data_IF_311311355367
#
_entry.id   IF_311311355367
#
_cell.length_a   1.000
_cell.length_b   1.000
_cell.length_c   1.000
_cell.angle_alpha   90.00
_cell.angle_beta   90.00
_cell.angle_gamma   90.00
#
_symmetry.space_group_name_H-M   'P 1'
#
loop_
_entity.id
_entity.type
_entity.pdbx_description
1 polymer ?
#
# COMPACT_ATOMS: atom_id res chain seq x y z
N UNK A 1 -21.95 17.42 -10.78
CA UNK A 1 -22.02 16.67 -9.11
C UNK A 1 -21.06 17.48 -8.97
N UNK A 2 -20.61 17.76 -7.68
CA UNK A 2 -19.07 18.06 -7.33
C UNK A 2 -18.48 17.03 -6.03
N UNK A 3 -17.66 16.42 -6.31
CA UNK A 3 -17.09 15.52 -5.59
C UNK A 3 -16.56 16.07 -4.30
N UNK A 4 -16.98 16.18 -2.97
CA UNK A 4 -16.64 16.42 -1.87
C UNK A 4 -15.86 15.37 -1.07
N UNK A 5 -14.99 15.44 -0.54
CA UNK A 5 -13.72 14.64 0.43
C UNK A 5 -14.24 14.94 1.64
N UNK A 6 -14.87 13.52 2.78
CA UNK A 6 -14.95 13.61 4.27
C UNK A 6 -13.62 13.99 5.16
N UNK A 7 -13.83 14.98 5.51
CA UNK A 7 -12.44 15.32 6.40
C UNK A 7 -12.77 14.98 8.01
N UNK A 8 -11.99 14.49 8.85
CA UNK A 8 -12.43 14.35 10.17
C UNK A 8 -12.29 12.72 10.42
N UNK A 9 -12.51 12.19 9.66
CA UNK A 9 -13.03 9.92 9.87
C UNK A 9 -12.24 9.76 10.34
N UNK A 10 -12.86 9.78 11.76
CA UNK A 10 -11.87 9.25 12.71
C UNK A 10 -10.40 7.79 12.80
N UNK A 11 -10.97 6.69 11.51
CA UNK A 11 -10.18 6.01 11.56
C UNK A 11 -8.86 6.51 10.76
N UNK A 12 -8.97 7.44 9.98
CA UNK A 12 -8.38 7.82 8.96
C UNK A 12 -6.83 8.52 9.45
N UNK A 13 -7.41 9.42 10.60
CA UNK A 13 -6.65 10.36 11.30
C UNK A 13 -5.97 9.47 12.24
N UNK A 14 -6.33 8.86 12.75
CA UNK A 14 -5.41 7.59 14.07
C UNK A 14 -5.04 7.22 12.81
N UNK A 15 -4.59 6.75 11.73
CA UNK A 15 -3.47 5.92 10.68
C UNK A 15 -2.76 6.95 10.48
N UNK A 16 -3.34 8.26 10.34
CA UNK A 16 -2.16 9.44 9.84
C UNK A 16 -1.48 10.22 11.32
N UNK A 17 -2.04 10.18 12.46
CA UNK A 17 -1.19 10.31 13.55
C UNK A 17 -0.82 9.29 14.22
N UNK A 18 -0.90 8.01 13.68
CA UNK A 18 0.52 6.93 14.50
C UNK A 18 1.39 7.48 13.63
N UNK A 19 1.62 7.58 12.38
CA UNK A 19 2.96 7.79 11.43
C UNK A 19 3.60 8.91 12.48
N UNK A 20 3.05 9.95 12.25
CA UNK A 20 3.46 11.17 12.40
C UNK A 20 3.93 11.73 13.99
N UNK A 21 3.07 10.62 14.90
CA UNK A 21 4.11 10.89 16.45
C UNK A 21 4.97 9.98 16.71
N UNK A 22 5.58 8.94 15.30
CA UNK A 22 6.70 8.29 15.84
C UNK A 22 7.77 9.28 15.24
N UNK A 23 7.63 10.09 14.52
CA UNK A 23 8.91 11.18 14.79
C UNK A 23 9.23 12.65 15.62
N UNK A 24 8.12 12.15 16.60
CA UNK A 24 8.22 13.57 17.33
C UNK A 24 9.19 13.89 18.30
N UNK A 25 9.86 15.05 18.43
CA UNK A 25 10.96 15.45 19.08
C UNK A 25 12.13 14.39 18.57
N UNK A 26 11.77 13.35 17.61
CA UNK A 26 13.33 12.70 17.29
C UNK A 26 13.98 14.22 16.63
N UNK A 27 15.12 14.06 16.59
CA UNK A 27 16.45 14.59 15.76
C UNK A 27 16.45 14.28 14.58
N UNK A 28 16.39 15.32 13.59
CA UNK A 28 16.16 15.50 12.55
C UNK A 28 17.16 16.37 11.87
N UNK A 29 18.17 16.03 11.18
CA UNK A 29 19.22 17.28 10.58
C UNK A 29 19.21 17.51 9.39
N UNK A 30 19.01 18.59 9.45
CA UNK A 30 18.15 19.97 8.61
C UNK A 30 19.71 20.27 7.76
N UNK A 31 20.72 20.49 7.80
CA UNK A 31 21.90 20.42 7.08
C UNK A 31 22.52 19.67 6.70
N UNK A 32 21.93 19.28 5.03
CA UNK A 32 21.81 18.65 4.06
C UNK A 32 21.53 19.11 2.41
N UNK A 33 21.99 18.64 1.86
CA UNK A 33 21.42 19.03 0.01
C UNK A 33 20.15 19.61 0.10
N UNK A 34 20.22 20.82 -0.62
CA UNK A 34 18.72 21.30 -0.43
C UNK A 34 18.13 20.65 -1.50
N UNK A 35 18.57 19.95 -2.13
CA UNK A 35 17.88 18.46 -3.40
C UNK A 35 17.70 17.20 -2.52
N UNK A 36 17.94 17.15 -1.27
CA UNK A 36 17.58 16.00 -0.30
C UNK A 36 16.79 15.95 0.42
N UNK A 37 16.04 15.08 1.34
CA UNK A 37 15.43 15.06 2.31
C UNK A 37 16.13 15.46 3.96
N UNK A 38 15.30 15.92 4.83
CA UNK A 38 16.29 16.01 6.45
C UNK A 38 16.49 14.36 6.58
N UNK A 39 17.71 14.07 7.28
CA UNK A 39 17.98 12.73 7.76
C UNK A 39 17.50 12.73 9.26
N UNK A 40 17.01 11.52 9.42
CA UNK A 40 16.34 11.23 10.61
C UNK A 40 17.37 10.17 11.39
N UNK A 41 17.58 11.11 12.48
CA UNK A 41 18.55 9.88 13.04
C UNK A 41 17.43 8.72 13.72
N UNK A 42 17.76 7.23 13.00
CA UNK A 42 17.13 6.11 13.18
C UNK A 42 17.15 5.41 14.37
N UNK A 43 18.82 5.46 15.10
CA UNK A 43 19.33 5.39 16.30
C UNK A 43 18.74 5.77 17.55
N UNK A 44 17.97 6.73 17.49
CA UNK A 44 17.52 7.72 18.00
C UNK A 44 16.71 6.94 19.66
N UNK A 45 16.66 6.74 20.67
CA UNK A 45 15.86 6.20 21.81
C UNK A 45 14.47 6.59 21.92
N UNK A 46 14.52 7.92 21.42
CA UNK A 46 12.96 8.68 21.28
C UNK A 46 12.07 7.85 20.58
N UNK A 47 13.01 7.92 18.94
CA UNK A 47 12.03 7.27 17.78
C UNK A 47 11.31 5.81 18.28
N UNK A 48 12.10 5.03 19.44
CA UNK A 48 11.79 3.54 19.30
C UNK A 48 10.97 3.86 20.55
N UNK A 49 10.92 4.61 21.71
CA UNK A 49 10.21 5.01 22.77
C UNK A 49 8.75 5.24 21.90
N UNK A 50 8.52 6.16 20.99
CA UNK A 50 7.21 6.68 20.25
C UNK A 50 6.89 5.62 19.88
N UNK A 51 7.32 4.75 18.60
CA UNK A 51 6.74 3.72 18.49
C UNK A 51 6.32 2.70 19.14
N UNK A 52 6.76 2.47 20.48
CA UNK A 52 5.58 1.65 21.35
C UNK A 52 5.18 2.31 22.29
N UNK A 53 5.25 3.51 22.37
CA UNK A 53 3.88 4.64 22.61
C UNK A 53 2.82 4.38 21.67
N UNK A 54 3.18 4.25 20.54
CA UNK A 54 1.76 4.43 19.29
C UNK A 54 1.52 3.00 19.43
N UNK A 55 2.02 1.89 19.59
CA UNK A 55 1.30 0.35 19.47
C UNK A 55 0.48 0.16 20.48
N UNK A 56 1.19 0.61 21.95
CA UNK A 56 0.89 0.54 22.99
C UNK A 56 -0.95 1.40 23.20
N UNK A 57 -1.35 2.19 22.40
CA UNK A 57 -2.30 3.51 22.60
C UNK A 57 -3.63 2.36 21.73
N UNK A 58 -4.37 1.81 22.91
CA UNK A 58 -6.01 1.30 22.80
C UNK A 58 -6.36 1.46 21.10
N UNK A 59 -6.28 2.65 20.89
CA UNK A 59 -7.15 3.07 19.45
C UNK A 59 -6.07 3.34 18.13
N UNK A 60 -5.02 2.44 18.17
CA UNK A 60 -3.95 2.32 17.44
C UNK A 60 -4.44 0.60 17.15
N UNK A 61 -5.06 0.07 17.85
CA UNK A 61 -5.76 -1.32 17.32
C UNK A 61 -4.12 -2.50 17.20
N UNK A 62 -3.42 -2.49 17.91
CA UNK A 62 -2.19 -2.78 17.73
C UNK A 62 -2.32 -4.43 18.97
N UNK A 63 -2.30 -5.39 18.09
CA UNK A 63 -2.68 -6.69 18.99
C UNK A 63 -1.22 -6.91 19.40
N UNK A 64 -1.22 -7.12 21.11
CA UNK A 64 0.04 -7.05 21.61
C UNK A 64 1.26 -8.65 20.95
N UNK A 65 0.53 -9.26 20.30
CA UNK A 65 1.34 -10.30 19.45
C UNK A 65 2.44 -9.55 18.66
N UNK A 66 2.23 -8.08 18.14
CA UNK A 66 2.53 -7.54 16.99
C UNK A 66 3.14 -6.19 17.17
N UNK A 67 2.75 -6.15 18.72
CA UNK A 67 4.48 -5.09 19.10
C UNK A 67 5.66 -5.50 19.67
N UNK A 68 6.28 -4.47 19.03
CA UNK A 68 7.84 -4.80 18.72
C UNK A 68 8.52 -4.23 19.76
N UNK A 69 9.93 -4.66 19.93
CA UNK A 69 10.80 -4.05 21.24
C UNK A 69 12.19 -3.79 20.35
N UNK A 70 12.08 -4.14 18.41
CA UNK A 70 13.23 -4.32 17.65
C UNK A 70 13.91 -2.91 17.72
N UNK A 71 15.52 -3.32 17.18
CA UNK A 71 15.45 -1.75 16.98
C UNK A 71 15.47 -1.79 15.84
N UNK A 72 15.48 -0.35 15.07
CA UNK A 72 15.15 0.48 13.88
C UNK A 72 16.61 -0.29 13.00
N UNK A 73 16.69 -1.24 11.77
CA UNK A 73 17.77 -0.90 11.49
C UNK A 73 17.98 0.19 10.50
N UNK A 74 18.89 0.44 9.52
CA UNK A 74 19.16 0.86 8.31
C UNK A 74 18.28 2.07 7.54
N UNK A 75 16.88 1.09 7.83
CA UNK A 75 15.56 1.93 6.68
C UNK A 75 14.63 1.59 7.84
N UNK A 76 14.05 2.46 8.38
CA UNK A 76 12.75 2.45 9.28
C UNK A 76 11.43 1.98 8.55
N UNK A 77 10.80 0.94 8.63
CA UNK A 77 9.79 0.75 8.19
C UNK A 77 8.58 0.61 8.86
N UNK A 78 8.02 0.87 8.58
CA UNK A 78 6.09 1.25 9.23
C UNK A 78 4.89 0.82 8.70
N UNK A 79 3.79 0.31 9.31
CA UNK A 79 2.96 -0.75 8.96
C UNK A 79 1.73 0.00 9.48
N UNK A 80 0.92 0.09 8.46
CA UNK A 80 -0.50 0.82 8.69
C UNK A 80 -1.59 -0.38 7.34
N UNK A 81 -2.41 -1.19 8.61
CA UNK A 81 -3.66 -1.87 7.95
C UNK A 81 -4.28 -1.33 7.81
N UNK A 82 -4.89 -1.29 7.06
CA UNK A 82 -6.25 -0.71 6.30
C UNK A 82 -6.98 -1.20 5.74
N UNK A 83 -8.27 -1.46 5.46
CA UNK A 83 -9.54 -2.74 4.70
C UNK A 83 -9.09 -1.89 3.20
N UNK A 84 -9.62 -2.36 2.13
CA UNK A 84 -9.43 -1.65 0.98
C UNK A 84 -10.69 -1.19 1.25
N UNK A 85 -11.59 -0.35 0.44
CA UNK A 85 -12.32 1.14 0.20
C UNK A 85 -12.09 1.73 1.59
N UNK A 86 -11.50 1.73 2.71
CA UNK A 86 -11.39 2.69 3.70
C UNK A 86 -10.36 3.72 3.79
N UNK A 87 -9.80 4.47 2.34
CA UNK A 87 -9.69 5.48 2.20
C UNK A 87 -8.08 5.41 1.87
N UNK A 88 -7.62 4.40 1.93
CA UNK A 88 -5.48 4.37 2.25
C UNK A 88 -4.85 5.48 1.05
N UNK A 89 -5.80 5.62 -0.19
CA UNK A 89 -4.94 6.71 -1.11
C UNK A 89 -5.25 7.87 -0.21
N UNK A 90 -6.25 7.93 0.07
CA UNK A 90 -6.36 9.71 0.98
C UNK A 90 -5.23 9.52 2.06
N UNK A 91 -5.14 8.88 3.02
CA UNK A 91 -4.42 8.42 4.39
C UNK A 91 -2.81 8.97 3.97
N UNK A 92 -2.34 8.02 3.20
CA UNK A 92 -0.61 8.47 3.08
C UNK A 92 -0.82 9.68 1.50
N UNK A 93 -2.09 10.25 1.39
CA UNK A 93 -1.61 11.49 0.68
C UNK A 93 -1.36 12.32 1.87
N UNK A 94 -2.27 12.32 2.86
CA UNK A 94 -2.09 13.25 4.20
C UNK A 94 -0.81 12.74 4.75
N UNK A 95 -0.88 11.88 4.76
CA UNK A 95 0.28 11.60 5.81
C UNK A 95 1.67 12.17 5.05
N UNK A 96 1.47 12.29 3.65
CA UNK A 96 3.10 13.09 3.09
C UNK A 96 3.02 14.28 3.36
N UNK A 97 1.47 15.00 3.48
CA UNK A 97 1.58 16.73 4.01
C UNK A 97 1.74 16.95 5.74
N UNK A 98 1.53 15.91 5.97
CA UNK A 98 1.83 16.18 7.78
C UNK A 98 3.13 16.12 7.87
N UNK A 99 3.88 15.11 7.33
CA UNK A 99 5.25 14.77 7.28
C UNK A 99 6.25 16.32 6.79
N UNK A 100 5.67 16.61 5.70
CA UNK A 100 6.03 17.55 5.23
C UNK A 100 6.02 19.07 6.35
N UNK A 101 4.85 19.44 6.85
CA UNK A 101 4.32 20.01 7.49
C UNK A 101 5.20 20.18 8.71
N UNK A 102 5.30 19.26 9.38
CA UNK A 102 5.89 19.16 11.17
C UNK A 102 7.43 18.63 10.48
N UNK A 103 8.38 18.08 9.70
CA UNK A 103 9.21 17.55 9.54
C UNK A 103 9.76 18.35 8.53
N UNK A 104 9.61 18.75 7.88
CA UNK A 104 10.34 19.32 6.01
C UNK A 104 10.77 18.06 5.41
N UNK A 105 10.38 16.76 5.63
CA UNK A 105 9.90 15.61 4.49
C UNK A 105 9.71 16.29 3.20
N UNK A 106 10.43 16.23 2.42
CA UNK A 106 9.19 17.03 0.64
C UNK A 106 9.92 15.87 -0.47
N UNK A 107 10.82 14.80 -0.39
CA UNK A 107 10.53 13.75 -1.32
C UNK A 107 10.11 12.49 -0.67
N UNK A 108 8.99 12.36 -1.67
CA UNK A 108 8.35 10.92 -1.36
C UNK A 108 8.38 10.17 -2.70
N UNK A 109 8.58 8.54 -2.46
CA UNK A 109 8.09 7.47 -3.52
C UNK A 109 7.10 6.66 -3.78
N UNK A 110 6.01 6.76 -4.23
CA UNK A 110 4.76 5.79 -4.32
C UNK A 110 5.15 4.91 -4.86
N UNK A 111 5.14 3.49 -4.25
CA UNK A 111 5.29 2.32 -5.24
C UNK A 111 3.78 1.56 -4.63
N UNK A 112 3.58 1.15 -6.36
CA UNK A 112 2.13 0.34 -6.48
C UNK A 112 2.37 -0.78 -7.55
N UNK A 113 1.61 -1.57 -6.54
CA UNK A 113 1.56 -2.81 -7.59
C UNK A 113 1.54 -2.78 -9.72
N UNK A 114 0.52 -2.36 -9.72
CA UNK A 114 0.39 -2.36 -11.19
C UNK A 114 -0.24 -1.07 -11.61
N UNK A 115 -0.43 -0.93 -13.05
CA UNK A 115 -0.56 0.14 -14.05
C UNK A 115 -2.11 0.51 -13.60
N UNK A 116 -3.18 0.15 -13.16
CA UNK A 116 -4.46 0.75 -13.18
C UNK A 116 -4.62 1.12 -11.50
N UNK A 117 -3.58 0.61 -10.65
CA UNK A 117 -3.41 1.31 -9.56
C UNK A 117 -2.69 2.85 -9.45
N UNK A 118 -1.95 2.54 -10.41
CA UNK A 118 -0.80 3.73 -10.59
C UNK A 118 -1.58 4.76 -11.31
N UNK A 119 -2.17 4.31 -12.34
CA UNK A 119 -3.25 5.55 -12.98
C UNK A 119 -4.37 5.96 -11.86
N UNK A 120 -4.70 5.06 -10.82
CA UNK A 120 -5.84 5.04 -10.18
C UNK A 120 -5.19 6.54 -9.19
N UNK A 121 -4.25 6.20 -8.70
CA UNK A 121 -3.26 6.90 -7.45
C UNK A 121 -2.96 8.54 -8.14
N UNK A 122 -2.37 8.24 -9.21
CA UNK A 122 -2.40 9.58 -10.07
C UNK A 122 -3.22 10.43 -10.49
N UNK A 123 -4.08 10.26 -11.17
CA UNK A 123 -5.49 10.57 -10.82
C UNK A 123 -6.05 11.53 -9.67
N UNK A 124 -5.89 10.83 -8.74
CA UNK A 124 -6.54 11.43 -7.45
C UNK A 124 -6.01 12.08 -6.53
N UNK A 125 -4.31 12.04 -6.93
CA UNK A 125 -3.19 13.47 -6.30
C UNK A 125 -3.56 14.10 -7.64
N UNK A 126 -3.90 14.60 -9.01
CA UNK A 126 -4.18 15.60 -9.71
C UNK A 126 -5.40 15.80 -9.61
N UNK A 127 -6.54 15.03 -8.90
CA UNK A 127 -7.70 16.16 -9.45
C UNK A 127 -8.19 17.15 -8.86
N UNK A 128 -8.66 18.41 -9.23
CA UNK A 128 -8.85 19.29 -8.04
C UNK A 128 -9.74 19.88 -7.11
N UNK A 129 -10.23 18.68 -7.25
CA UNK A 129 -11.60 18.25 -5.73
C UNK A 129 -10.24 18.17 -4.59
N UNK A 130 -9.22 17.26 -4.81
CA UNK A 130 -8.45 16.30 -3.76
C UNK A 130 -7.54 17.80 -3.46
N UNK A 131 -6.58 18.36 -4.37
CA UNK A 131 -6.13 19.73 -4.06
C UNK A 131 -6.33 20.53 -3.83
N UNK A 132 -7.87 20.59 -3.54
CA UNK A 132 -8.61 22.14 -3.14
C UNK A 132 -9.32 21.49 -1.53
N UNK A 133 -9.30 20.35 -1.84
CA UNK A 133 -9.45 19.92 -0.26
C UNK A 133 -8.40 19.72 0.43
N UNK A 134 -7.12 19.26 -0.20
CA UNK A 134 -5.62 19.54 1.19
C UNK A 134 -5.62 20.74 1.98
N UNK A 135 -5.67 21.73 0.54
CA UNK A 135 -5.22 23.24 0.92
C UNK A 135 -6.51 23.68 1.55
N UNK A 136 -7.88 24.04 1.29
CA UNK A 136 -8.83 25.10 1.65
C UNK A 136 -9.20 24.29 2.59
N UNK A 137 -9.65 23.12 2.99
CA UNK A 137 -10.29 22.35 4.03
C UNK A 137 -9.44 21.99 5.15
N UNK A 138 -8.04 21.30 4.93
CA UNK A 138 -7.11 20.77 5.86
C UNK A 138 -6.07 21.77 6.14
N UNK A 139 -5.87 23.20 5.32
CA UNK A 139 -4.95 23.81 5.52
C UNK A 139 -3.59 23.84 5.50
N UNK A 140 -3.61 22.65 4.43
CA UNK A 140 -1.66 22.60 3.75
C UNK A 140 -1.24 23.63 2.72
N UNK A 141 -0.03 24.33 3.11
CA UNK A 141 0.11 25.76 2.16
C UNK A 141 0.86 25.11 1.15
N UNK A 142 1.42 23.52 1.19
CA UNK A 142 3.03 22.85 0.44
C UNK A 142 1.45 22.28 -0.78
N UNK A 143 2.20 22.06 -2.12
CA UNK A 143 1.48 21.52 -3.39
C UNK A 143 2.08 20.40 -3.78
N UNK A 144 1.41 19.01 -3.96
CA UNK A 144 2.44 17.83 -4.50
C UNK A 144 2.71 18.09 -5.56
N UNK A 145 3.81 18.28 -6.44
CA UNK A 145 4.76 17.97 -7.48
C UNK A 145 4.60 16.67 -8.14
N UNK A 146 3.82 16.18 -8.87
CA UNK A 146 3.74 14.84 -9.26
C UNK A 146 4.40 14.20 -10.07
N UNK A 147 5.49 13.67 -9.99
CA UNK A 147 6.39 12.66 -11.45
C UNK A 147 5.44 11.30 -11.43
N UNK A 148 4.58 11.10 -12.71
CA UNK A 148 4.50 9.93 -13.05
C UNK A 148 5.49 9.44 -13.83
N UNK A 149 6.12 7.79 -13.48
CA UNK A 149 7.24 7.37 -14.30
C UNK A 149 6.83 6.36 -15.26
N UNK A 150 6.93 6.71 -16.73
CA UNK A 150 6.69 6.28 -17.26
C UNK A 150 7.77 5.33 -17.95
N UNK A 151 6.81 3.99 -18.48
CA UNK A 151 7.79 2.82 -19.27
C UNK A 151 8.76 3.31 -20.79
N UNK A 152 9.71 3.69 -20.50
CA UNK A 152 10.32 4.27 -22.24
C UNK A 152 9.91 3.74 -23.43
N UNK A 153 9.34 4.62 -24.32
CA UNK A 153 8.93 4.65 -25.72
C UNK A 153 10.32 3.99 -26.31
N UNK A 154 10.05 3.20 -27.08
CA UNK A 154 10.80 2.81 -28.34
C UNK A 154 11.93 4.13 -28.96
N UNK A 155 13.21 4.61 -28.22
CA UNK A 155 13.79 5.67 -28.98
C UNK A 155 14.19 4.84 -30.11
N UNK A 156 13.92 6.28 -31.47
CA UNK A 156 15.03 5.57 -32.36
C UNK A 156 16.33 6.32 -32.39
N UNK A 157 17.42 5.27 -33.06
CA UNK A 157 18.76 5.77 -32.89
C UNK A 157 19.35 6.90 -32.85
N UNK A 158 19.47 7.34 -31.21
CA UNK A 158 19.56 8.61 -30.91
C UNK A 158 20.28 9.10 -29.86
N UNK A 159 20.32 10.51 -29.61
CA UNK A 159 20.57 10.63 -27.61
C UNK A 159 19.60 10.05 -26.61
N UNK A 160 20.41 9.82 -25.38
CA UNK A 160 19.79 9.05 -24.69
C UNK A 160 19.66 9.79 -23.34
N UNK A 161 18.20 10.57 -23.28
CA UNK A 161 18.05 11.53 -22.27
C UNK A 161 17.53 10.79 -20.65
N UNK A 162 18.46 11.48 -19.17
CA UNK A 162 17.88 11.25 -18.55
C UNK A 162 16.61 11.10 -18.11
N UNK A 163 15.48 9.95 -17.72
CA UNK A 163 14.48 10.69 -17.38
C UNK A 163 14.05 11.91 -17.30
N UNK A 164 12.97 12.44 -17.66
CA UNK A 164 12.72 14.07 -17.21
C UNK A 164 11.71 14.25 -15.77
N UNK A 165 11.10 13.14 -15.19
CA UNK A 165 10.67 13.02 -14.16
C UNK A 165 11.57 12.81 -13.11
N UNK A 166 12.49 11.93 -13.23
CA UNK A 166 13.26 11.62 -12.04
C UNK A 166 14.35 12.88 -12.12
N UNK A 167 14.32 13.20 -13.14
CA UNK A 167 15.49 14.87 -13.36
C UNK A 167 14.73 15.69 -11.90
N UNK A 168 13.60 16.15 -12.48
CA UNK A 168 12.12 17.28 -11.78
C UNK A 168 12.26 16.75 -9.89
N UNK A 169 12.33 15.50 -9.90
CA UNK A 169 12.37 14.83 -8.99
C UNK A 169 13.86 15.07 -7.99
N UNK A 170 14.50 15.06 -8.58
CA UNK A 170 16.03 14.89 -7.67
C UNK A 170 16.05 16.24 -7.86
N UNK A 171 16.20 17.35 -8.78
CA UNK A 171 16.67 18.68 -8.71
C UNK A 171 15.73 19.55 -8.20
N UNK A 172 14.34 19.05 -7.63
CA UNK A 172 13.57 19.58 -6.96
C UNK A 172 14.27 20.36 -5.66
N UNK A 173 13.82 21.87 -5.26
CA UNK A 173 14.50 22.53 -3.92
C UNK A 173 14.04 21.85 -2.97
N UNK A 174 14.12 21.71 -1.49
CA UNK A 174 13.58 21.84 -0.20
C UNK A 174 13.68 23.57 0.58
N UNK A 175 13.99 24.52 -0.50
CA UNK A 175 13.83 25.67 0.18
C UNK A 175 12.75 25.97 -0.70
N UNK A 176 12.00 25.54 -1.55
CA UNK A 176 10.44 25.71 -1.99
C UNK A 176 9.61 25.04 -1.23
N UNK A 177 9.40 25.46 0.23
CA UNK A 177 8.74 24.75 1.06
C UNK A 177 7.22 24.77 0.50
N UNK A 178 6.72 25.46 -0.34
CA UNK A 178 5.26 25.52 -0.88
C UNK A 178 4.66 24.38 -1.67
N UNK A 179 6.34 23.37 -1.69
CA UNK A 179 6.29 21.90 -2.81
C UNK A 179 6.70 20.57 -1.89
N UNK A 180 6.06 19.93 -2.28
CA UNK A 180 6.50 18.24 -1.83
C UNK A 180 6.66 18.00 -3.50
N UNK A 181 7.82 17.01 -3.58
CA UNK A 181 7.85 16.18 -4.64
C UNK A 181 7.29 14.89 -4.62
N UNK A 182 6.65 14.25 -5.53
CA UNK A 182 6.12 12.92 -5.03
C UNK A 182 6.99 12.02 -6.61
N UNK A 183 7.11 11.08 -6.29
CA UNK A 183 7.08 10.19 -7.64
C UNK A 183 6.44 9.14 -7.31
N UNK A 184 5.84 8.89 -8.66
CA UNK A 184 4.36 7.44 -8.80
C UNK A 184 5.21 6.81 -9.77
N UNK A 185 5.78 5.47 -8.80
CA UNK A 185 6.48 4.54 -9.94
C UNK A 185 5.38 2.91 -9.48
N UNK A 186 5.02 2.03 -10.98
CA UNK A 186 4.35 1.09 -10.72
C UNK A 186 5.81 -0.51 -10.37
N UNK A 187 5.33 -1.47 -9.82
CA UNK A 187 6.24 -2.93 -9.57
C UNK A 187 6.97 -3.04 -10.46
N UNK A 188 6.58 -3.45 -12.02
CA UNK A 188 7.38 -3.46 -12.77
C UNK A 188 8.62 -2.45 -13.37
N UNK A 189 7.64 -1.47 -13.20
CA UNK A 189 9.49 -0.75 -13.99
C UNK A 189 10.48 -0.35 -12.54
N UNK A 190 10.21 -0.64 -11.18
CA UNK A 190 11.19 -0.82 -10.38
C UNK A 190 12.18 -2.26 -11.10
N UNK A 191 11.42 -3.51 -11.09
CA UNK A 191 12.03 -4.38 -11.49
C UNK A 191 13.01 -4.43 -12.80
N UNK A 192 12.57 -3.72 -13.55
CA UNK A 192 12.26 -4.40 -15.27
C UNK A 192 13.08 -3.08 -15.95
N UNK A 193 12.73 -1.80 -15.46
CA UNK A 193 13.09 -0.96 -16.06
C UNK A 193 15.22 -0.52 -16.26
N UNK A 194 15.09 -1.21 -17.70
CA UNK A 194 16.87 -0.52 -17.60
C UNK A 194 16.89 0.73 -17.63
N UNK A 195 16.04 1.60 -17.64
CA UNK A 195 16.10 3.14 -17.46
C UNK A 195 16.58 3.41 -16.30
N UNK A 196 15.91 3.13 -15.06
CA UNK A 196 16.80 3.49 -14.10
C UNK A 196 18.07 3.00 -13.45
N UNK A 197 18.32 2.04 -14.60
CA UNK A 197 19.85 1.20 -13.56
C UNK A 197 20.59 1.56 -14.89
N UNK A 198 20.61 2.08 -15.62
CA UNK A 198 21.56 2.61 -17.04
C UNK A 198 22.76 3.42 -16.44
N UNK A 199 23.48 3.66 -17.04
CA UNK A 199 24.42 5.25 -16.85
C UNK A 199 25.19 5.54 -17.82
N UNK A 200 24.78 5.34 -19.10
CA UNK A 200 24.81 5.58 -20.69
C UNK A 200 23.98 7.06 -20.74
N UNK A 201 23.40 7.95 -20.08
CA UNK A 201 22.86 8.79 -20.08
C UNK A 201 23.70 10.70 -20.56
N UNK A 202 23.42 10.33 -21.89
CA UNK A 202 24.23 12.13 -22.21
C UNK A 202 24.74 12.87 -21.73
N UNK A 203 23.73 13.10 -20.53
CA UNK A 203 23.50 14.30 -19.44
C UNK A 203 23.68 13.69 -17.98
N UNK A 204 24.37 14.32 -16.86
CA UNK A 204 24.02 13.58 -15.64
C UNK A 204 23.05 14.69 -14.86
N UNK A 205 22.42 14.54 -13.81
CA UNK A 205 21.47 14.97 -12.82
C UNK A 205 22.29 15.06 -11.61
N UNK A 206 22.54 15.72 -11.21
CA UNK A 206 23.05 15.97 -9.40
C UNK A 206 24.48 15.30 -9.78
N UNK A 207 25.42 15.18 -11.00
CA UNK A 207 26.02 14.59 -10.52
C UNK A 207 26.26 13.22 -10.67
N UNK A 208 24.67 12.48 -10.60
CA UNK A 208 25.25 11.26 -11.25
C UNK A 208 24.61 10.79 -12.80
N UNK A 209 25.28 10.00 -13.16
CA UNK A 209 24.79 9.35 -14.65
C UNK A 209 23.74 8.27 -14.48
N UNK A 210 23.56 7.83 -12.82
CA UNK A 210 22.44 6.32 -12.93
C UNK A 210 21.38 6.86 -12.36
N UNK A 211 20.11 7.11 -12.91
CA UNK A 211 18.83 7.22 -12.23
C UNK A 211 18.88 7.14 -10.87
N UNK A 212 18.94 5.43 -10.33
CA UNK A 212 18.96 4.96 -8.74
C UNK A 212 19.81 5.42 -7.92
N UNK A 213 20.86 6.20 -8.82
CA UNK A 213 21.80 6.73 -7.57
C UNK A 213 20.98 8.36 -7.43
N UNK A 214 20.96 9.27 -8.06
CA UNK A 214 20.35 10.30 -8.00
C UNK A 214 19.02 10.33 -7.09
N UNK A 215 18.19 9.13 -7.08
CA UNK A 215 17.07 8.69 -6.43
C UNK A 215 17.33 8.53 -5.12
N UNK A 216 18.29 7.67 -4.63
CA UNK A 216 19.30 7.37 -3.25
C UNK A 216 19.69 8.62 -3.07
N UNK A 217 20.63 9.57 -3.42
CA UNK A 217 21.03 10.78 -3.18
C UNK A 217 20.08 11.58 -2.07
N UNK A 218 18.67 11.69 -2.89
CA UNK A 218 17.60 12.35 -1.93
C UNK A 218 17.20 12.07 -0.88
N UNK A 219 17.59 10.70 0.03
CA UNK A 219 16.90 10.15 0.84
C UNK A 219 15.67 10.36 0.61
N UNK A 220 14.85 9.34 0.19
CA UNK A 220 13.51 9.51 -0.04
C UNK A 220 12.58 8.45 1.09
N UNK A 221 11.52 8.97 1.43
CA UNK A 221 10.99 8.36 2.04
C UNK A 221 10.08 7.38 1.02
N UNK A 222 9.84 6.11 0.86
CA UNK A 222 8.77 5.13 0.03
C UNK A 222 7.51 4.76 0.75
N UNK A 223 6.49 5.07 0.20
CA UNK A 223 4.93 4.85 0.28
C UNK A 223 5.41 3.67 -0.62
N UNK A 224 4.80 2.00 -0.14
CA UNK A 224 4.36 1.05 -0.28
C UNK A 224 3.03 0.56 -0.29
N UNK A 225 1.66 0.86 -1.59
CA UNK A 225 0.93 0.55 -1.41
C UNK A 225 0.29 -0.76 -2.03
N UNK A 226 -0.14 -2.00 -1.36
CA UNK A 226 -0.65 -3.27 -1.32
C UNK A 226 0.81 -3.84 -1.11
N UNK A 227 0.91 -3.88 0.50
CA UNK A 227 2.82 -4.76 0.69
C UNK A 227 2.42 -6.01 0.54
N UNK A 228 1.66 -6.85 0.46
CA UNK A 228 1.68 -8.16 -0.04
C UNK A 228 1.94 -8.43 -1.26
N UNK A 229 2.27 -7.72 -2.37
CA UNK A 229 2.98 -7.79 -3.75
C UNK A 229 4.56 -7.40 -3.74
N UNK A 230 4.94 -7.07 -2.45
CA UNK A 230 6.31 -6.50 -2.54
C UNK A 230 6.82 -7.06 -0.94
N UNK A 231 6.78 -8.93 -0.73
CA UNK A 231 7.27 -9.47 -0.31
C UNK A 231 8.06 -9.34 -0.15
N UNK A 232 9.27 -9.17 1.29
CA UNK A 232 10.91 -9.04 1.36
C UNK A 232 11.58 -9.98 0.36
N UNK A 233 11.06 -10.99 -0.28
CA UNK A 233 12.12 -12.01 -0.84
C UNK A 233 11.48 -11.67 -2.92
N UNK A 234 10.93 -10.66 -2.69
CA UNK A 234 10.72 -10.25 -4.04
C UNK A 234 11.44 -9.05 -4.94
N UNK A 235 11.99 -9.61 -5.48
CA UNK A 235 12.81 -8.43 -6.67
C UNK A 235 12.59 -6.92 -6.68
N UNK A 236 11.48 -6.60 -6.26
CA UNK A 236 10.59 -5.22 -6.17
C UNK A 236 11.03 -4.27 -4.80
N UNK A 237 11.07 -5.25 -3.70
CA UNK A 237 11.53 -5.00 -2.20
C UNK A 237 12.96 -4.85 -2.24
N UNK A 238 13.56 -5.43 -2.55
CA UNK A 238 14.90 -6.09 -2.79
C UNK A 238 15.43 -4.61 -3.15
N UNK A 239 14.97 -4.15 -4.45
CA UNK A 239 15.64 -3.50 -5.50
C UNK A 239 14.79 -1.86 -4.47
N UNK A 240 13.88 -1.59 -3.63
CA UNK A 240 13.47 -0.28 -2.65
C UNK A 240 15.16 -0.41 -1.98
N UNK A 241 15.02 -1.75 -1.60
CA UNK A 241 16.15 -1.35 -0.37
C UNK A 241 17.33 -1.34 -0.73
N UNK A 242 17.95 -1.71 -1.99
CA UNK A 242 19.32 -1.88 -2.10
C UNK A 242 19.73 -0.60 -2.81
N UNK A 243 18.81 -0.35 -4.31
CA UNK A 243 18.71 0.69 -4.71
C UNK A 243 18.57 2.17 -4.42
N UNK A 244 17.20 2.52 -3.86
CA UNK A 244 16.95 3.38 -3.34
C UNK A 244 17.51 3.33 -2.03
N UNK A 245 17.73 3.21 -0.99
CA UNK A 245 17.77 3.00 0.21
C UNK A 245 17.41 3.82 1.00
N UNK A 246 16.18 3.97 1.26
CA UNK A 246 15.37 4.98 1.38
C UNK A 246 15.38 5.07 3.39
N UNK A 247 15.30 6.16 3.97
CA UNK A 247 15.26 6.61 5.24
C UNK A 247 14.22 5.53 6.03
N UNK A 248 13.15 5.80 5.33
CA UNK A 248 11.92 5.10 5.71
C UNK A 248 10.83 4.75 4.49
N UNK A 249 10.48 3.30 4.88
CA UNK A 249 9.10 2.59 4.15
C UNK A 249 8.00 2.99 5.13
N UNK A 250 6.80 3.36 4.39
CA UNK A 250 5.83 3.44 4.97
C UNK A 250 4.86 2.44 3.77
N UNK A 251 4.21 0.97 4.90
CA UNK A 251 3.58 0.27 3.94
C UNK A 251 1.91 0.11 4.14
N UNK A 252 0.91 0.57 3.09
CA UNK A 252 -0.25 0.69 3.59
C UNK A 252 -1.31 -0.62 2.95
N UNK A 253 -1.82 -1.66 3.39
CA UNK A 253 -2.39 -2.60 3.14
C UNK A 253 -3.41 -3.38 4.16
N UNK A 254 -4.33 -4.06 3.14
CA UNK A 254 -5.65 -4.59 4.45
C UNK A 254 -4.72 -5.68 4.30
N UNK A 255 -3.58 -6.47 3.37
CA UNK A 255 -3.22 -7.53 3.61
C UNK A 255 -1.77 -7.50 3.47
N UNK A 256 -0.94 -7.97 4.58
CA UNK A 256 0.45 -8.44 4.36
C UNK A 256 0.84 -9.75 4.20
N UNK A 257 2.54 -9.66 3.53
CA UNK A 257 3.15 -11.22 2.91
C UNK A 257 2.60 -11.46 4.34
N UNK A 258 3.34 -12.91 4.14
CA UNK A 258 3.85 -14.05 5.58
C UNK A 258 5.15 -14.27 5.27
N UNK A 259 5.54 -14.75 6.23
CA UNK A 259 7.10 -15.15 6.21
C UNK A 259 7.16 -15.95 7.50
N UNK A 260 8.42 -16.54 7.43
CA UNK A 260 7.90 -18.52 8.29
C UNK A 260 9.55 -17.62 9.07
N UNK A 261 9.20 -17.84 10.68
CA UNK A 261 10.12 -17.33 11.47
C UNK A 261 10.26 -19.09 12.10
N UNK A 262 11.56 -18.84 12.96
CA UNK A 262 11.99 -20.32 13.44
C UNK A 262 12.69 -21.19 12.74
N UNK A 263 13.10 -22.20 13.14
CA UNK A 263 14.07 -23.14 12.94
C UNK A 263 13.87 -24.73 12.86
N UNK A 264 13.87 -25.55 12.22
CA UNK A 264 13.39 -26.97 12.47
C UNK A 264 11.32 -27.14 12.90
N UNK A 265 11.58 -27.95 13.44
CA UNK A 265 10.11 -28.22 13.94
C UNK A 265 9.42 -26.78 14.75
N UNK A 266 10.35 -25.62 15.06
CA UNK A 266 9.72 -24.33 15.38
C UNK A 266 9.50 -23.81 14.50
N UNK A 267 9.14 -23.93 13.05
CA UNK A 267 8.84 -22.67 12.18
C UNK A 267 7.08 -22.36 12.30
N UNK A 268 7.25 -21.13 12.33
CA UNK A 268 5.50 -20.56 12.08
C UNK A 268 5.82 -19.63 11.41
N UNK A 269 4.53 -19.69 10.59
CA UNK A 269 4.22 -18.85 9.49
C UNK A 269 3.56 -17.76 10.27
N UNK A 270 4.18 -16.54 9.95
CA UNK A 270 3.02 -15.55 10.37
C UNK A 270 3.35 -13.39 9.60
N UNK A 271 2.40 -13.17 10.04
CA UNK A 271 2.66 -11.65 8.81
C UNK A 271 3.28 -10.90 9.34
N UNK A 272 4.17 -10.77 7.78
CA UNK A 272 5.82 -9.85 7.82
C UNK A 272 5.04 -8.73 8.41
N UNK A 273 5.00 -7.79 9.64
CA UNK A 273 4.80 -6.88 10.23
C UNK A 273 6.69 -6.37 10.61
N UNK A 274 7.20 -5.26 10.57
CA UNK A 274 7.99 -4.81 10.93
C UNK A 274 7.57 -4.05 12.62
N UNK A 275 7.00 -2.58 12.34
CA UNK A 275 6.71 -1.82 13.16
C UNK A 275 4.92 -1.52 13.01
N UNK A 276 4.16 -2.43 12.99
CA UNK A 276 2.40 -2.34 13.46
C UNK A 276 2.25 -1.28 14.19
N UNK A 277 1.80 -0.09 13.44
CA UNK A 277 1.56 1.46 14.36
C UNK A 277 -0.06 1.13 14.34
N UNK A 278 -0.80 0.76 13.48
CA UNK A 278 -2.60 0.84 13.12
C UNK A 278 -2.86 -0.30 12.51
N UNK A 279 -4.13 -0.68 12.95
CA UNK A 279 -4.52 -2.30 12.90
C UNK A 279 -6.28 -2.27 12.27
N UNK A 280 -6.63 -1.40 11.51
CA UNK A 280 -8.11 -1.41 11.13
C UNK A 280 -8.33 -2.85 10.23
N UNK A 281 -8.99 -3.49 10.86
CA UNK A 281 -8.96 -4.93 10.22
C UNK A 281 -10.47 -5.10 10.11
N UNK A 282 -10.95 -6.02 9.31
CA UNK A 282 -12.16 -5.95 8.39
C UNK A 282 -13.34 -6.12 9.56
N UNK A 283 -13.00 -6.78 10.44
CA UNK A 283 -13.77 -7.20 11.82
C UNK A 283 -14.08 -5.49 12.50
N UNK A 284 -13.07 -4.05 12.40
CA UNK A 284 -13.35 -3.05 13.00
C UNK A 284 -14.00 -2.40 11.75
N UNK A 285 -13.49 -2.25 10.47
CA UNK A 285 -14.21 -1.71 9.66
C UNK A 285 -15.59 -1.73 8.83
N UNK A 286 -16.07 -3.05 9.13
CA UNK A 286 -17.49 -3.75 9.26
C UNK A 286 -17.89 -3.32 10.52
N UNK A 287 -17.96 -3.16 11.97
CA UNK A 287 -18.68 -2.70 12.54
C UNK A 287 -18.51 -1.10 12.98
N UNK A 288 -17.97 -0.98 12.13
CA UNK A 288 -17.72 1.03 11.92
C UNK A 288 -18.59 1.60 10.68
N UNK A 289 -19.35 0.40 9.90
CA UNK A 289 -19.52 0.88 8.43
C UNK A 289 -18.78 1.46 7.62
N UNK A 290 -17.67 1.21 7.81
CA UNK A 290 -17.13 1.24 6.17
C UNK A 290 -16.72 0.35 4.98
N UNK A 291 -16.95 -0.28 5.47
CA UNK A 291 -16.78 -1.52 4.18
C UNK A 291 -18.52 -2.26 4.28
N UNK A 292 -18.59 -2.80 2.91
CA UNK A 292 -19.75 -3.55 2.55
C UNK A 292 -19.92 -4.69 3.53
N UNK A 293 -20.86 -5.06 3.93
CA UNK A 293 -21.14 -6.21 4.91
C UNK A 293 -21.02 -7.84 3.78
N UNK A 294 -20.63 -8.56 4.31
CA UNK A 294 -20.93 -10.03 3.49
C UNK A 294 -22.83 -10.71 3.90
N UNK A 295 -23.39 -10.31 2.86
CA UNK A 295 -24.95 -10.55 3.72
C UNK A 295 -25.05 -12.27 3.24
N UNK A 296 -24.93 -13.43 4.20
CA UNK A 296 -25.00 -14.78 3.77
C UNK A 296 -26.52 -15.18 4.22
N UNK A 297 -27.33 -15.35 2.67
CA UNK A 297 -28.98 -15.65 2.89
C UNK A 297 -28.73 -17.12 2.89
N UNK A 298 -29.36 -17.35 3.66
CA UNK A 298 -29.84 -18.99 3.74
C UNK A 298 -31.31 -19.09 3.55
N UNK A 299 -31.07 -19.53 2.39
CA UNK A 299 -32.29 -19.82 2.05
C UNK A 299 -32.94 -21.43 2.70
N UNK A 300 -33.28 -21.49 3.32
CA UNK A 300 -34.13 -22.24 4.10
C UNK A 300 -35.32 -22.80 3.24
N UNK A 301 -35.20 -24.30 2.27
CA UNK A 301 -36.38 -24.71 1.47
C UNK A 301 -37.65 -24.76 2.25
N UNK A 302 -38.84 -24.05 1.21
CA UNK A 302 -40.17 -24.14 2.19
C UNK A 302 -41.00 -25.23 2.63
N UNK A 303 -40.21 -26.66 2.08
CA UNK A 303 -40.75 -27.43 2.56
C UNK A 303 -39.91 -28.09 3.24
N UNK A 304 -40.57 -28.93 4.28
CA UNK A 304 -39.22 -29.70 5.06
C UNK A 304 -38.82 -31.42 3.92
N UNK A 305 -38.40 -30.75 3.25
CA UNK A 305 -37.64 -31.95 2.24
C UNK A 305 -36.27 -32.01 2.72
N UNK A 306 -35.96 -33.32 3.74
CA UNK A 306 -34.59 -33.92 4.11
C UNK A 306 -33.79 -33.71 2.81
N UNK A 307 -34.05 -32.67 1.91
CA UNK A 307 -33.22 -33.15 0.81
C UNK A 307 -31.44 -32.11 1.23
N UNK A 308 -30.83 -32.07 0.49
CA UNK A 308 -29.53 -30.97 0.73
C UNK A 308 -28.58 -30.84 -0.59
N UNK A 309 -28.35 -29.82 -0.89
CA UNK A 309 -27.57 -29.74 -2.07
C UNK A 309 -26.27 -29.17 -1.39
N UNK A 310 -24.94 -29.57 -1.41
CA UNK A 310 -23.96 -29.28 -1.23
C UNK A 310 -22.95 -28.73 -2.23
N UNK A 311 -22.35 -27.78 -2.79
CA UNK A 311 -21.11 -27.54 -3.00
C UNK A 311 -19.93 -28.53 -3.03
N UNK A 312 -19.42 -28.96 -3.75
CA UNK A 312 -17.54 -30.20 -3.16
C UNK A 312 -16.83 -29.21 -3.37
N UNK A 313 -16.20 -28.80 -4.85
CA UNK A 313 -15.45 -28.01 -5.06
C UNK A 313 -15.91 -27.16 -6.40
N UNK A 314 -14.84 -26.34 -6.67
CA UNK A 314 -14.66 -25.48 -8.29
C UNK A 314 -13.46 -25.75 -9.10
N UNK A 315 -13.43 -26.16 -9.55
CA UNK A 315 -12.05 -26.51 -10.83
C UNK A 315 -11.95 -25.64 -11.99
N UNK A 316 -10.87 -24.87 -12.05
CA UNK A 316 -10.45 -23.79 -12.89
C UNK A 316 -11.98 -22.47 -13.62
N UNK A 317 -12.84 -22.40 -12.67
CA UNK A 317 -13.51 -21.43 -12.73
C UNK A 317 -14.72 -21.78 -13.99
N UNK A 318 -14.33 -23.27 -14.14
CA UNK A 318 -15.22 -23.85 -15.36
C UNK A 318 -16.45 -24.51 -15.21
N UNK A 319 -15.87 -25.68 -13.78
CA UNK A 319 -16.83 -26.59 -13.47
C UNK A 319 -17.00 -26.64 -12.06
N UNK A 320 -18.25 -26.70 -11.38
CA UNK A 320 -18.57 -27.11 -10.07
C UNK A 320 -19.26 -28.16 -9.52
N UNK A 321 -18.76 -29.15 -8.54
CA UNK A 321 -19.19 -30.62 -8.36
C UNK A 321 -19.89 -30.40 -7.09
N UNK A 322 -21.05 -30.46 -7.21
CA UNK A 322 -22.06 -30.55 -6.22
C UNK A 322 -23.07 -31.88 -5.43
N UNK A 323 -22.87 -32.04 -4.24
CA UNK A 323 -23.14 -33.08 -3.42
C UNK A 323 -24.52 -32.92 -3.17
N UNK A 324 -25.74 -33.86 -3.91
CA UNK A 324 -27.17 -34.08 -3.39
C UNK A 324 -27.46 -35.15 -2.26
N UNK A 325 -27.97 -34.57 -1.11
CA UNK A 325 -27.95 -35.85 -0.13
C UNK A 325 -29.49 -35.85 -0.14
N UNK A 326 -30.31 -36.78 -0.40
CA UNK A 326 -31.87 -37.22 0.01
C UNK A 326 -31.56 -37.75 1.65
N UNK A 327 -32.43 -38.40 2.10
CA UNK A 327 -32.79 -39.82 2.90
C UNK A 327 -32.37 -40.81 2.71
N UNK A 328 -32.23 -41.37 1.39
CA UNK A 328 -32.63 -42.70 0.91
C UNK A 328 -30.90 -42.91 -0.56
N UNK A 329 -30.42 -41.51 -0.66
CA UNK A 329 -29.53 -41.67 -2.10
C UNK A 329 -28.57 -40.16 -1.84
N UNK A 330 -27.09 -40.50 -1.75
CA UNK A 330 -26.41 -39.81 -1.86
C UNK A 330 -25.82 -39.37 -4.03
N UNK A 331 -25.86 -38.54 -4.27
CA UNK A 331 -25.54 -38.14 -5.90
C UNK A 331 -24.74 -37.35 -5.75
N UNK A 332 -23.18 -37.40 -6.28
CA UNK A 332 -22.60 -36.13 -6.89
C UNK A 332 -22.75 -35.65 -8.68
N UNK A 333 -22.40 -34.76 -8.89
CA UNK A 333 -22.81 -33.90 -10.30
C UNK A 333 -21.96 -33.35 -10.15
N UNK A 334 -21.20 -32.94 -11.57
CA UNK A 334 -20.23 -31.56 -11.63
C UNK A 334 -20.96 -31.14 -13.03
N UNK A 335 -21.11 -29.74 -12.88
CA UNK A 335 -21.69 -29.07 -13.84
C UNK A 335 -20.89 -28.26 -14.53
N UNK A 336 -21.49 -27.36 -15.64
CA UNK A 336 -20.52 -26.54 -15.88
C UNK A 336 -21.21 -25.16 -15.98
N UNK A 337 -20.19 -24.04 -16.67
CA UNK A 337 -21.02 -23.19 -16.55
C UNK A 337 -22.36 -23.04 -17.43
N UNK A 338 -23.11 -22.22 -17.15
CA UNK A 338 -24.40 -21.90 -18.08
C UNK A 338 -24.96 -23.25 -17.45
N UNK A 339 -24.77 -24.50 -16.77
CA UNK A 339 -25.70 -25.60 -16.33
C UNK A 339 -26.68 -25.13 -15.38
N UNK A 340 -28.08 -25.42 -15.68
CA UNK A 340 -29.39 -24.93 -14.78
C UNK A 340 -29.24 -26.37 -13.64
N UNK A 341 -29.30 -25.43 -12.13
CA UNK A 341 -28.88 -26.37 -10.81
C UNK A 341 -30.52 -27.29 -10.36
N UNK A 342 -31.17 -26.84 -12.00
CA UNK A 342 -32.50 -28.00 -11.48
C UNK A 342 -32.30 -29.35 -11.73
N UNK A 343 -30.90 -29.45 -12.29
CA UNK A 343 -30.28 -30.77 -12.40
C UNK A 343 -29.92 -31.27 -11.27
N UNK A 344 -29.92 -30.86 -10.35
CA UNK A 344 -29.28 -30.95 -9.02
C UNK A 344 -30.96 -31.30 -7.70
N UNK A 345 -31.96 -30.27 -8.19
CA UNK A 345 -33.15 -30.70 -7.37
C UNK A 345 -34.24 -29.59 -7.83
N UNK A 346 -35.39 -29.90 -8.32
CA UNK A 346 -36.66 -28.38 -8.64
C UNK A 346 -36.70 -27.87 -8.19
N UNK A 347 -36.55 -28.01 -6.87
CA UNK A 347 -36.26 -26.31 -5.56
C UNK A 347 -35.09 -25.00 -6.40
N UNK A 348 -34.60 -25.66 -6.88
CA UNK A 348 -33.03 -25.10 -7.83
C UNK A 348 -33.80 -24.49 -9.17
N UNK A 349 -34.51 -24.39 -9.33
CA UNK A 349 -34.58 -24.08 -10.73
C UNK A 349 -34.91 -22.45 -10.86
N UNK A 350 -34.46 -22.36 -11.84
CA UNK A 350 -34.30 -20.98 -12.35
C UNK A 350 -32.75 -20.40 -12.20
N UNK A 351 -31.42 -21.22 -11.46
CA UNK A 351 -30.19 -20.60 -11.18
C UNK A 351 -29.01 -21.45 -12.06
N UNK A 352 -28.66 -20.92 -12.45
CA UNK A 352 -27.42 -21.52 -13.00
C UNK A 352 -25.85 -21.14 -12.69
N UNK A 353 -24.84 -21.77 -13.14
CA UNK A 353 -23.80 -22.04 -12.75
C UNK A 353 -22.94 -20.70 -13.22
#
# INVERSE_FOLDING_TARGET
MELKLESGLEHQMLAVDAISEVFKMVEIDQEVANSSNPIVNLDSRQLGANMRAVQRNERQNVALKFRTDQPVGNTLCLDIKMETGTGKTYVYTRTIFELHKLYGINKFIIAVPSIPIKAGTGAFLNETYARAHFKNTLGYDAEISLGVLEAEKKQKKGRKYFPSVVRNFVEGSRQNTNKIYVLLVNRSLLTNGKMLTRNDYDVTVADYARPFDALRATHPFVIIDEPHTFSRDQKAYKVIMQELAPQCIIRFGATFPMTTIGKGKKKMVVRDYEHLLYDLNAQRSFASNLIKGVMKEHFEPANNSNEKVKLLSIEDKKTATFQYISQTKKKSSSLGVGDSLSILSNDLAGLTI
#
